data_IF_672935278296
#
_entry.id   IF_672935278296
#
_cell.length_a   1.000
_cell.length_b   1.000
_cell.length_c   1.000
_cell.angle_alpha   90.00
_cell.angle_beta   90.00
_cell.angle_gamma   90.00
#
_symmetry.space_group_name_H-M   'P 1'
#
loop_
_entity.id
_entity.type
_entity.pdbx_description
1 polymer ?
#
# COMPACT_ATOMS: atom_id res chain seq x y z
N UNK A 1 16.35 -5.79 15.22
CA UNK A 1 17.26 -4.88 14.88
C UNK A 1 17.83 -4.13 15.50
N UNK A 2 17.49 -4.37 17.21
CA UNK A 2 18.09 -3.84 18.34
C UNK A 2 18.79 -4.42 19.78
N UNK A 3 19.78 -5.31 18.59
CA UNK A 3 20.79 -6.24 19.06
C UNK A 3 22.30 -5.80 18.72
N UNK A 4 22.24 -4.29 18.38
CA UNK A 4 23.67 -3.80 17.43
C UNK A 4 24.37 -3.06 19.14
N UNK A 5 23.81 -3.23 20.45
CA UNK A 5 24.82 -2.94 21.43
C UNK A 5 24.74 -4.22 22.35
N UNK A 6 26.18 -5.20 22.47
CA UNK A 6 26.47 -6.01 23.31
C UNK A 6 25.87 -5.48 25.11
N UNK A 7 25.64 -6.66 25.67
CA UNK A 7 25.35 -6.47 27.21
C UNK A 7 23.78 -5.62 27.83
N UNK A 8 23.47 -4.50 26.62
CA UNK A 8 22.54 -4.04 26.66
C UNK A 8 21.04 -4.59 26.67
N UNK A 9 20.25 -4.11 27.58
CA UNK A 9 18.44 -4.49 27.02
C UNK A 9 17.93 -4.10 25.59
N UNK A 10 18.07 -4.56 24.89
CA UNK A 10 17.05 -3.77 23.60
C UNK A 10 16.36 -2.99 23.81
N UNK A 11 15.42 -2.93 24.33
CA UNK A 11 14.01 -1.58 25.34
C UNK A 11 14.64 -0.75 25.46
N UNK A 12 16.03 -1.00 27.15
CA UNK A 12 16.45 -0.10 27.07
C UNK A 12 16.94 1.03 26.83
N UNK A 13 17.71 0.48 25.60
CA UNK A 13 18.46 1.35 24.73
C UNK A 13 17.51 1.79 23.58
N UNK A 14 16.66 1.26 23.17
CA UNK A 14 15.68 2.10 22.50
C UNK A 14 14.59 3.26 23.31
N UNK A 15 14.76 2.93 24.41
CA UNK A 15 14.18 4.28 25.68
C UNK A 15 14.50 5.22 25.57
N UNK A 16 16.24 4.95 25.91
CA UNK A 16 16.69 6.08 25.70
C UNK A 16 17.48 7.10 25.10
N UNK A 17 16.89 6.30 23.41
CA UNK A 17 17.35 6.95 22.02
C UNK A 17 16.40 7.44 22.12
N UNK A 18 15.05 6.94 22.16
CA UNK A 18 13.71 7.77 21.91
C UNK A 18 13.63 8.81 23.28
N UNK A 19 13.78 8.99 24.19
CA UNK A 19 13.88 10.04 24.75
C UNK A 19 14.62 11.13 24.65
N UNK A 20 15.97 10.75 23.91
CA UNK A 20 17.23 11.57 23.96
C UNK A 20 16.34 12.58 22.55
N UNK A 21 15.88 12.00 21.56
CA UNK A 21 14.80 12.27 20.18
C UNK A 21 13.98 13.58 20.47
N UNK A 22 13.43 12.84 21.58
CA UNK A 22 12.31 13.50 22.33
C UNK A 22 12.64 14.76 22.90
N UNK A 23 13.36 15.17 24.02
CA UNK A 23 14.11 15.95 24.52
C UNK A 23 14.40 16.92 23.79
N UNK A 24 15.45 16.75 22.92
CA UNK A 24 16.05 17.42 21.17
C UNK A 24 14.89 17.86 20.58
N UNK A 25 13.96 17.00 20.50
CA UNK A 25 13.02 17.81 19.50
C UNK A 25 12.02 18.82 20.18
N UNK A 26 11.99 19.15 21.48
CA UNK A 26 11.10 20.02 22.12
C UNK A 26 12.43 21.14 22.89
N UNK A 27 13.35 20.90 22.42
CA UNK A 27 14.50 22.22 23.05
C UNK A 27 14.74 22.13 24.74
N UNK A 28 14.43 20.81 24.94
CA UNK A 28 14.26 20.92 26.56
C UNK A 28 15.97 20.01 27.09
N UNK A 29 16.34 19.08 26.21
CA UNK A 29 17.82 18.86 26.70
C UNK A 29 19.01 19.34 27.10
N UNK A 30 19.42 19.19 28.27
CA UNK A 30 20.05 19.44 29.33
C UNK A 30 21.19 18.87 29.16
N UNK A 31 21.46 17.72 29.05
CA UNK A 31 22.60 16.56 28.63
C UNK A 31 23.78 16.91 28.76
N UNK A 32 25.09 16.01 28.70
CA UNK A 32 26.00 16.33 28.66
C UNK A 32 26.74 15.99 26.93
N UNK A 33 25.99 15.52 25.93
CA UNK A 33 26.36 14.98 25.20
C UNK A 33 26.10 16.28 23.94
N UNK A 34 26.79 16.96 23.68
CA UNK A 34 25.90 18.00 22.69
C UNK A 34 25.45 17.22 21.02
N UNK A 35 24.01 17.07 21.31
CA UNK A 35 23.15 16.98 20.20
C UNK A 35 22.40 17.86 19.82
N UNK A 36 23.00 17.80 17.60
CA UNK A 36 22.00 18.88 17.01
C UNK A 36 20.78 18.48 16.73
N UNK A 37 20.00 19.16 16.59
CA UNK A 37 18.30 18.91 16.02
C UNK A 37 18.85 17.99 14.79
N UNK A 38 19.67 18.62 13.81
CA UNK A 38 19.66 17.75 12.51
C UNK A 38 20.45 16.61 12.99
N UNK A 39 21.23 16.19 13.78
CA UNK A 39 21.02 14.70 14.19
C UNK A 39 20.46 13.78 14.72
N UNK A 40 19.12 14.37 15.20
CA UNK A 40 17.87 13.61 15.66
C UNK A 40 16.89 13.59 14.44
N UNK A 41 17.10 14.07 13.72
CA UNK A 41 16.35 14.31 12.01
C UNK A 41 16.58 12.98 11.82
N UNK A 42 16.15 12.50 11.25
CA UNK A 42 16.00 10.95 10.45
C UNK A 42 16.58 9.76 11.17
N UNK A 43 17.04 9.83 12.61
CA UNK A 43 17.67 9.12 13.51
C UNK A 43 16.66 7.78 13.47
N UNK A 44 15.48 7.87 13.36
CA UNK A 44 14.62 6.40 13.31
C UNK A 44 13.47 6.91 12.03
N UNK A 45 13.06 5.88 11.67
CA UNK A 45 12.59 5.75 10.50
C UNK A 45 10.65 4.51 11.22
N UNK A 46 10.08 5.01 10.84
CA UNK A 46 8.78 4.57 11.12
C UNK A 46 8.30 3.35 10.18
N UNK A 47 7.67 1.84 10.43
CA UNK A 47 7.19 1.37 8.94
C UNK A 47 5.91 0.65 9.25
N UNK A 48 4.72 0.58 8.68
CA UNK A 48 3.68 -0.28 8.95
C UNK A 48 4.17 -2.29 8.76
N UNK A 49 4.03 -2.99 9.39
CA UNK A 49 4.45 -3.93 9.08
C UNK A 49 3.19 -5.36 8.63
N UNK A 50 3.36 -6.51 8.12
CA UNK A 50 2.38 -7.38 7.36
C UNK A 50 1.25 -7.77 8.43
N UNK A 51 1.46 -7.57 9.82
CA UNK A 51 0.17 -7.25 10.45
C UNK A 51 -1.05 -5.97 10.34
N UNK A 52 -0.03 -4.77 10.50
CA UNK A 52 -0.66 -3.77 10.50
C UNK A 52 -0.31 -3.22 11.54
N UNK A 53 0.91 -2.95 12.53
CA UNK A 53 1.97 -2.69 13.56
C UNK A 53 2.61 -2.00 13.26
N UNK A 54 2.80 -0.35 13.93
CA UNK A 54 3.39 0.29 13.25
C UNK A 54 4.92 -0.36 14.63
N UNK A 55 6.10 -0.15 13.63
CA UNK A 55 6.97 -0.80 13.63
C UNK A 55 8.56 0.72 14.00
N UNK A 56 8.94 1.05 15.03
CA UNK A 56 9.99 1.97 14.56
C UNK A 56 11.58 1.53 14.67
N UNK A 57 12.14 1.67 13.78
CA UNK A 57 13.77 1.20 13.06
C UNK A 57 14.45 2.71 13.85
N UNK A 58 16.08 1.86 14.25
CA UNK A 58 16.95 3.11 13.99
C UNK A 58 17.77 2.78 12.88
N UNK A 59 17.81 4.26 12.50
CA UNK A 59 18.45 4.49 10.89
C UNK A 59 19.78 4.07 11.27
N UNK A 60 20.93 4.03 10.17
CA UNK A 60 21.96 4.20 10.03
C UNK A 60 22.62 5.34 10.64
N UNK A 61 21.93 6.48 10.00
CA UNK A 61 22.05 8.05 10.65
C UNK A 61 22.07 8.03 12.17
N UNK A 62 20.92 6.89 12.78
CA UNK A 62 20.18 6.90 13.80
C UNK A 62 21.53 6.00 15.06
N UNK A 63 22.05 5.07 14.33
CA UNK A 63 23.17 4.25 14.76
C UNK A 63 24.23 5.34 14.97
N UNK A 64 24.39 5.90 14.72
CA UNK A 64 25.73 7.47 14.78
C UNK A 64 25.52 7.74 16.03
N UNK A 65 24.52 8.23 16.56
CA UNK A 65 24.00 9.05 17.47
C UNK A 65 23.62 7.87 18.46
N UNK A 66 23.31 6.55 18.59
CA UNK A 66 23.44 5.55 19.34
C UNK A 66 24.61 5.02 19.79
N UNK A 67 25.88 5.05 18.81
CA UNK A 67 27.07 4.57 18.93
C UNK A 67 27.67 5.95 20.44
N UNK A 68 27.31 7.38 20.18
CA UNK A 68 27.83 8.52 20.90
C UNK A 68 27.03 8.45 22.23
N UNK A 69 25.73 7.92 22.51
CA UNK A 69 25.17 7.68 23.36
C UNK A 69 25.88 6.60 24.42
N UNK A 70 25.94 5.83 23.67
CA UNK A 70 26.41 4.43 24.29
C UNK A 70 28.04 4.67 25.53
N UNK A 71 29.06 5.25 24.03
CA UNK A 71 29.93 5.89 24.80
C UNK A 71 30.40 6.80 25.79
N UNK A 72 29.30 7.64 25.76
CA UNK A 72 29.12 9.17 26.80
C UNK A 72 28.20 8.45 28.20
N UNK A 73 28.18 7.16 28.33
CA UNK A 73 27.54 5.93 29.03
C UNK A 73 25.82 6.45 29.71
N UNK A 74 24.93 7.16 28.49
CA UNK A 74 23.96 7.62 28.70
C UNK A 74 23.27 6.12 28.72
N UNK A 75 23.69 4.96 28.23
CA UNK A 75 22.58 3.55 28.14
C UNK A 75 23.22 2.88 29.47
N UNK A 76 22.26 2.78 30.07
CA UNK A 76 22.50 1.66 31.07
C UNK A 76 23.03 -0.10 30.93
N UNK A 77 23.96 0.17 31.53
CA UNK A 77 24.73 -1.25 31.13
C UNK A 77 24.37 -2.08 32.20
N UNK A 78 24.64 -3.67 32.42
CA UNK A 78 24.60 -4.38 32.88
C UNK A 78 25.72 -4.43 33.93
N UNK A 79 27.26 -4.11 33.55
CA UNK A 79 28.43 -4.28 33.69
C UNK A 79 29.31 -2.91 32.84
N UNK A 80 29.99 -2.42 33.98
CA UNK A 80 30.58 -0.81 33.32
C UNK A 80 31.85 -1.14 32.69
N UNK A 81 32.66 -2.30 33.06
CA UNK A 81 33.93 -2.32 32.38
C UNK A 81 34.02 -3.42 31.29
N UNK A 82 33.22 -3.97 30.94
CA UNK A 82 33.38 -5.15 29.68
C UNK A 82 33.85 -4.30 28.55
N UNK A 83 35.30 -5.18 27.62
CA UNK A 83 35.51 -4.70 26.36
C UNK A 83 34.09 -4.83 25.62
N UNK A 84 33.59 -4.02 24.69
CA UNK A 84 32.01 -3.72 24.35
C UNK A 84 32.67 -4.26 22.69
N UNK A 85 32.83 -5.04 21.72
CA UNK A 85 32.16 -4.98 20.49
C UNK A 85 31.50 -5.08 19.91
N UNK A 86 31.67 -3.44 19.50
CA UNK A 86 30.28 -2.90 18.43
C UNK A 86 30.83 -3.11 17.02
N UNK A 87 31.40 -4.32 16.68
CA UNK A 87 31.65 -4.31 15.28
C UNK A 87 30.19 -4.65 14.05
N UNK A 88 28.98 -5.16 15.26
CA UNK A 88 28.12 -4.79 14.28
C UNK A 88 27.16 -3.50 14.14
N UNK A 89 27.52 -2.99 15.11
CA UNK A 89 27.47 -1.44 14.61
C UNK A 89 27.58 -0.48 14.31
N UNK A 90 29.15 -0.39 14.31
CA UNK A 90 30.01 -0.22 12.73
C UNK A 90 29.64 -0.42 11.81
N UNK A 91 29.33 -1.78 11.38
CA UNK A 91 29.27 -2.71 10.54
C UNK A 91 27.70 -1.96 9.65
N UNK A 92 26.58 -1.38 10.54
CA UNK A 92 25.16 -1.02 10.49
C UNK A 92 25.92 0.38 9.71
N UNK A 93 26.36 0.81 10.84
CA UNK A 93 26.33 2.61 10.19
C UNK A 93 27.19 2.62 8.89
N UNK A 94 27.85 1.89 8.43
CA UNK A 94 28.54 1.64 7.45
C UNK A 94 28.03 1.65 5.99
N UNK A 95 26.93 0.70 6.50
CA UNK A 95 25.67 0.61 4.94
C UNK A 95 25.09 1.84 4.96
N UNK A 96 25.22 2.74 5.36
CA UNK A 96 24.48 3.84 4.91
C UNK A 96 24.31 4.36 3.33
N UNK A 97 25.35 4.07 2.59
CA UNK A 97 25.27 4.42 1.67
C UNK A 97 25.04 3.68 0.84
N UNK A 98 25.18 2.18 0.69
CA UNK A 98 24.61 1.25 0.60
C UNK A 98 23.01 1.00 0.36
N UNK A 99 22.12 1.54 1.48
CA UNK A 99 21.29 1.67 1.71
C UNK A 99 20.47 2.63 0.73
N UNK A 100 21.02 3.91 0.80
CA UNK A 100 20.55 4.96 0.06
C UNK A 100 20.41 4.78 -1.17
N UNK A 101 21.77 4.08 -1.76
CA UNK A 101 21.77 3.37 -3.29
C UNK A 101 20.83 2.49 -3.78
N UNK A 102 20.33 1.23 -2.82
CA UNK A 102 18.72 0.80 -2.96
C UNK A 102 18.02 1.39 -2.83
N UNK A 103 17.67 2.44 -2.16
CA UNK A 103 16.31 3.22 -1.97
C UNK A 103 16.14 3.78 -2.89
N UNK A 104 17.32 4.66 -4.25
CA UNK A 104 17.67 5.45 -5.11
C UNK A 104 16.77 4.66 -6.14
N UNK A 105 17.29 3.40 -6.57
CA UNK A 105 17.19 2.17 -7.29
C UNK A 105 16.15 2.01 -7.44
N UNK A 106 15.42 1.87 -6.37
CA UNK A 106 13.99 1.16 -6.33
C UNK A 106 12.86 2.46 -6.58
N UNK A 107 12.85 3.76 -5.74
CA UNK A 107 12.47 4.77 -6.11
C UNK A 107 12.46 4.95 -7.57
N UNK A 108 13.36 5.05 -8.66
CA UNK A 108 13.54 4.71 -10.16
C UNK A 108 12.86 3.75 -11.16
N UNK A 109 13.03 2.52 -10.28
CA UNK A 109 11.95 1.10 -10.67
C UNK A 109 10.52 1.58 -10.78
N UNK A 110 10.67 2.01 -9.59
CA UNK A 110 8.90 2.44 -9.13
C UNK A 110 8.14 3.28 -9.92
N UNK A 111 9.07 4.36 -10.17
CA UNK A 111 8.57 5.20 -10.85
C UNK A 111 8.31 5.13 -12.68
N UNK A 112 9.67 3.92 -13.07
CA UNK A 112 9.60 3.77 -14.40
C UNK A 112 8.37 2.61 -14.36
N UNK A 113 7.91 2.14 -13.43
CA UNK A 113 6.91 0.95 -13.88
C UNK A 113 5.40 1.82 -13.58
N UNK A 114 5.68 2.54 -12.72
CA UNK A 114 4.25 3.56 -12.79
C UNK A 114 4.00 4.27 -14.11
N UNK A 115 5.00 5.17 -14.56
CA UNK A 115 4.98 5.87 -16.04
C UNK A 115 4.43 4.90 -17.20
N UNK A 116 5.05 3.44 -16.73
CA UNK A 116 4.95 2.45 -17.75
C UNK A 116 2.97 2.04 -17.72
N UNK A 117 2.90 2.01 -16.63
CA UNK A 117 1.74 1.52 -16.54
C UNK A 117 0.24 2.62 -16.33
N UNK A 118 0.59 4.02 -16.24
CA UNK A 118 -0.32 5.24 -16.86
C UNK A 118 -0.13 5.27 -18.35
N UNK A 119 0.86 5.07 -19.11
CA UNK A 119 0.81 5.31 -20.66
C UNK A 119 -0.10 3.93 -21.49
N UNK A 120 0.38 3.03 -20.63
CA UNK A 120 -0.67 1.88 -20.83
C UNK A 120 -2.17 2.04 -20.81
N UNK A 121 -2.67 2.42 -19.52
CA UNK A 121 -3.94 3.07 -19.13
C UNK A 121 -4.55 4.03 -19.65
N UNK A 122 -3.88 4.86 -20.57
CA UNK A 122 -4.08 6.43 -21.31
C UNK A 122 -4.29 5.59 -22.67
N UNK A 123 -3.88 4.32 -22.92
CA UNK A 123 -4.24 3.73 -24.49
C UNK A 123 -5.76 3.36 -24.46
N UNK A 124 -5.40 2.24 -22.74
CA UNK A 124 -7.19 1.84 -23.13
C UNK A 124 -8.00 2.57 -22.60
N UNK A 125 -7.68 3.91 -22.13
CA UNK A 125 -9.02 4.79 -21.78
C UNK A 125 -8.88 5.74 -23.33
N UNK A 126 -8.03 5.90 -24.32
CA UNK A 126 -8.70 6.33 -25.27
C UNK A 126 -8.98 5.67 -26.60
N UNK A 127 -8.75 4.20 -26.58
CA UNK A 127 -9.45 2.97 -27.30
C UNK A 127 -10.77 3.03 -26.69
N UNK A 128 -11.03 2.96 -25.18
CA UNK A 128 -12.69 2.97 -24.75
C UNK A 128 -13.34 4.03 -25.09
N UNK A 129 -12.43 5.61 -25.39
CA UNK A 129 -13.23 6.55 -25.66
C UNK A 129 -13.80 6.37 -27.54
N UNK A 130 -13.28 6.09 -28.20
CA UNK A 130 -12.79 6.16 -29.79
C UNK A 130 -14.14 4.35 -29.60
N UNK A 131 -14.16 3.49 -29.11
CA UNK A 131 -15.29 2.40 -29.45
C UNK A 131 -16.47 2.82 -28.52
N UNK A 132 -16.83 3.60 -27.80
CA UNK A 132 -18.02 4.08 -27.47
C UNK A 132 -18.78 4.90 -28.22
N UNK A 133 -18.00 5.72 -29.49
CA UNK A 133 -18.43 6.27 -30.31
C UNK A 133 -18.84 5.22 -31.91
N UNK A 134 -17.58 4.80 -31.87
CA UNK A 134 -17.42 3.90 -32.96
C UNK A 134 -16.98 1.81 -32.74
N UNK A 135 -18.56 1.71 -32.17
CA UNK A 135 -18.04 0.13 -32.06
C UNK A 135 -18.16 -0.91 -32.71
N UNK A 136 -18.06 -0.34 -33.83
CA UNK A 136 -17.85 -1.18 -35.11
C UNK A 136 -16.33 -1.23 -35.15
N UNK A 137 -15.30 -0.49 -34.76
CA UNK A 137 -14.34 -0.75 -34.99
C UNK A 137 -13.62 -1.53 -34.02
N UNK A 138 -14.23 -2.13 -33.41
CA UNK A 138 -14.18 -3.07 -32.28
C UNK A 138 -13.00 -4.51 -32.88
N UNK A 139 -12.41 -5.08 -32.27
CA UNK A 139 -11.74 -5.76 -32.70
C UNK A 139 -12.27 -7.56 -31.56
N UNK A 140 -12.06 -8.64 -32.35
CA UNK A 140 -12.26 -9.75 -31.12
C UNK A 140 -10.88 -9.66 -30.07
N UNK A 141 -10.20 -9.70 -30.30
CA UNK A 141 -9.07 -9.76 -29.60
C UNK A 141 -8.64 -9.02 -28.21
N UNK A 142 -9.42 -7.90 -28.93
CA UNK A 142 -9.20 -6.79 -27.82
C UNK A 142 -10.11 -6.95 -26.30
N UNK A 143 -11.29 -7.94 -26.60
CA UNK A 143 -12.52 -8.02 -25.97
C UNK A 143 -11.71 -8.34 -24.63
N UNK A 144 -12.27 -7.83 -23.41
CA UNK A 144 -12.22 -8.17 -21.67
C UNK A 144 -13.05 -7.25 -21.03
N UNK A 145 -12.59 -7.67 -19.85
CA UNK A 145 -13.73 -6.74 -19.03
C UNK A 145 -13.22 -5.75 -18.95
N UNK A 146 -11.80 -5.32 -18.98
CA UNK A 146 -11.52 -3.99 -18.83
C UNK A 146 -11.69 -3.30 -19.82
N UNK A 147 -11.60 -3.53 -20.78
CA UNK A 147 -11.81 -2.87 -22.26
C UNK A 147 -13.46 -2.35 -22.03
N UNK A 148 -14.10 -3.42 -22.12
CA UNK A 148 -15.53 -2.84 -21.60
C UNK A 148 -15.97 -2.24 -20.94
N UNK A 149 -15.03 -2.69 -19.47
CA UNK A 149 -16.33 -1.26 -18.65
C UNK A 149 -15.75 0.21 -18.53
N UNK A 150 -14.52 0.03 -19.30
CA UNK A 150 -13.85 1.31 -19.59
C UNK A 150 -14.99 2.33 -21.18
N UNK A 151 -15.23 1.39 -21.71
CA UNK A 151 -16.53 1.66 -23.25
C UNK A 151 -17.96 2.08 -22.71
N UNK A 152 -18.13 1.20 -21.54
CA UNK A 152 -19.69 1.45 -21.12
C UNK A 152 -19.39 3.01 -20.07
N UNK A 153 -18.20 3.13 -19.40
CA UNK A 153 -18.02 4.61 -18.75
C UNK A 153 -17.46 5.52 -19.44
N UNK A 154 -17.07 5.40 -20.51
CA UNK A 154 -16.83 6.43 -21.56
C UNK A 154 -18.32 6.79 -22.59
N UNK A 155 -18.77 5.54 -22.41
CA UNK A 155 -20.57 5.73 -23.26
C UNK A 155 -21.37 6.74 -22.75
N UNK A 156 -21.65 5.88 -20.89
CA UNK A 156 -22.68 6.04 -20.35
C UNK A 156 -22.54 6.81 -19.13
N UNK A 157 -21.14 7.14 -19.10
CA UNK A 157 -20.83 7.37 -17.28
C UNK A 157 -20.70 6.45 -16.64
N UNK A 158 -20.03 7.00 -15.18
CA UNK A 158 -19.64 6.20 -13.98
C UNK A 158 -21.10 5.64 -13.59
N UNK A 159 -20.87 4.51 -13.18
CA UNK A 159 -22.68 4.33 -12.28
C UNK A 159 -23.15 4.21 -13.26
N UNK A 160 -22.79 3.50 -14.48
CA UNK A 160 -24.20 2.79 -15.70
C UNK A 160 -23.71 1.53 -15.73
N UNK A 161 -24.82 0.48 -16.34
CA UNK A 161 -24.70 -0.60 -16.95
C UNK A 161 -25.67 -0.69 -17.84
N UNK A 162 -25.70 -1.79 -18.41
CA UNK A 162 -26.45 -2.21 -19.38
C UNK A 162 -25.57 -2.99 -20.85
N UNK A 163 -26.30 -2.93 -21.84
CA UNK A 163 -25.58 -3.82 -22.97
C UNK A 163 -25.50 -2.77 -24.42
N UNK A 164 -23.80 -3.63 -24.88
CA UNK A 164 -23.84 -2.94 -26.04
C UNK A 164 -22.45 -4.12 -26.74
N UNK A 165 -22.59 -3.92 -28.04
CA UNK A 165 -22.49 -5.33 -28.95
C UNK A 165 -21.15 -4.33 -29.60
N UNK A 166 -20.00 -5.24 -29.56
CA UNK A 166 -18.32 -5.14 -29.84
C UNK A 166 -18.07 -5.95 -30.29
N UNK A 167 -17.30 -5.99 -31.85
CA UNK A 167 -16.85 -6.80 -32.51
C UNK A 167 -16.98 -8.65 -32.59
N UNK A 168 -18.77 -8.12 -32.45
CA UNK A 168 -20.38 -8.98 -32.61
C UNK A 168 -20.42 -9.83 -30.99
N UNK A 169 -19.61 -9.15 -29.90
CA UNK A 169 -19.78 -9.77 -28.65
C UNK A 169 -20.73 -8.94 -28.53
N UNK A 170 -21.84 -10.05 -27.80
CA UNK A 170 -22.46 -9.03 -26.46
C UNK A 170 -21.89 -8.43 -25.52
N UNK A 171 -22.10 -7.39 -25.11
CA UNK A 171 -21.36 -7.01 -23.55
C UNK A 171 -22.34 -6.94 -22.60
N UNK A 172 -21.90 -6.98 -21.73
CA UNK A 172 -23.03 -6.38 -20.50
C UNK A 172 -22.47 -6.19 -19.20
N UNK A 173 -22.65 -5.42 -19.08
CA UNK A 173 -22.30 -4.64 -17.45
C UNK A 173 -23.80 -4.41 -16.38
N UNK A 174 -23.38 -4.96 -15.40
CA UNK A 174 -24.53 -5.12 -14.25
C UNK A 174 -23.68 -4.17 -13.15
N UNK A 175 -24.61 -3.63 -12.73
CA UNK A 175 -24.04 -2.89 -11.28
C UNK A 175 -24.44 -3.65 -9.98
N UNK A 176 -24.10 -4.49 -9.30
CA UNK A 176 -24.75 -4.75 -8.00
C UNK A 176 -24.61 -4.19 -6.93
N UNK A 177 -25.34 -3.66 -6.12
CA UNK A 177 -25.73 -3.14 -4.92
C UNK A 177 -25.64 -3.96 -4.41
N UNK A 178 -24.30 -4.13 -3.64
CA UNK A 178 -24.20 -4.74 -2.33
C UNK A 178 -24.73 -4.01 -1.09
N UNK A 179 -25.83 -4.26 -0.21
CA UNK A 179 -25.84 -3.84 1.36
C UNK A 179 -25.64 -4.88 2.15
N UNK A 180 -24.83 -4.51 3.52
CA UNK A 180 -24.65 -5.67 4.32
C UNK A 180 -25.96 -5.54 5.47
N UNK A 181 -26.25 -6.66 5.67
CA UNK A 181 -28.00 -6.79 6.39
C UNK A 181 -28.15 -5.91 7.53
N UNK A 182 -26.70 -5.22 7.68
CA UNK A 182 -26.76 -4.23 8.89
C UNK A 182 -26.96 -2.95 8.28
N UNK A 183 -26.77 -2.96 7.10
CA UNK A 183 -26.95 -1.59 5.92
C UNK A 183 -25.96 -0.35 6.75
N UNK A 184 -24.60 -1.30 7.27
CA UNK A 184 -23.38 0.30 7.51
C UNK A 184 -22.30 -0.21 5.98
N UNK A 185 -22.11 -1.22 5.51
CA UNK A 185 -21.23 -1.19 4.51
C UNK A 185 -22.34 -1.24 3.10
N UNK A 186 -22.05 -0.52 2.33
CA UNK A 186 -22.13 0.01 1.03
C UNK A 186 -21.71 -0.29 -0.09
N UNK A 187 -21.49 -1.27 -0.96
CA UNK A 187 -20.44 -1.43 -2.14
C UNK A 187 -20.88 -1.62 -3.52
N UNK A 188 -20.71 -0.86 -4.45
CA UNK A 188 -21.33 -0.92 -5.61
C UNK A 188 -19.67 -1.62 -6.69
N UNK A 189 -20.33 -3.09 -7.08
CA UNK A 189 -19.32 -3.47 -7.83
C UNK A 189 -19.77 -3.71 -8.97
N UNK A 190 -19.35 -3.10 -10.22
CA UNK A 190 -19.62 -3.68 -11.73
C UNK A 190 -18.92 -5.45 -11.69
N UNK A 191 -20.08 -6.01 -12.72
CA UNK A 191 -20.14 -7.28 -13.27
C UNK A 191 -20.07 -7.32 -14.44
N UNK A 192 -19.11 -7.73 -15.10
CA UNK A 192 -18.86 -7.70 -16.92
C UNK A 192 -18.86 -9.04 -17.60
N UNK A 193 -19.47 -9.03 -18.39
CA UNK A 193 -19.72 -10.10 -18.68
C UNK A 193 -20.03 -10.16 -20.63
N UNK A 194 -19.72 -11.24 -21.68
CA UNK A 194 -20.05 -10.70 -23.00
C UNK A 194 -20.16 -12.44 -22.82
N UNK A 195 -20.80 -12.59 -24.72
CA UNK A 195 -21.06 -13.67 -25.09
C UNK A 195 -20.33 -13.46 -26.56
N UNK A 196 -19.48 -14.35 -27.02
CA UNK A 196 -18.74 -14.21 -28.30
C UNK A 196 -19.76 -14.60 -29.48
N UNK A 197 -18.97 -14.42 -30.52
CA UNK A 197 -19.60 -14.83 -32.11
C UNK A 197 -19.84 -16.33 -32.16
N UNK A 198 -19.39 -16.83 -31.25
CA UNK A 198 -19.73 -18.95 -31.19
C UNK A 198 -20.38 -18.98 -30.52
N UNK A 199 -20.78 -17.64 -29.31
CA UNK A 199 -21.81 -18.49 -28.52
C UNK A 199 -21.25 -18.59 -26.64
N UNK A 200 -20.34 -18.46 -27.10
CA UNK A 200 -19.67 -18.95 -25.43
C UNK A 200 -19.87 -17.57 -24.84
N UNK A 201 -19.79 -17.56 -23.57
CA UNK A 201 -20.12 -17.00 -22.24
C UNK A 201 -19.00 -16.90 -21.81
N UNK A 202 -18.58 -15.07 -21.45
CA UNK A 202 -17.02 -14.78 -20.82
C UNK A 202 -17.35 -14.06 -19.54
N UNK A 203 -16.38 -13.76 -18.85
CA UNK A 203 -16.34 -12.48 -17.94
C UNK A 203 -17.18 -13.62 -16.64
N UNK A 204 -17.64 -12.39 -15.52
CA UNK A 204 -18.01 -12.96 -14.91
C UNK A 204 -19.55 -13.67 -14.85
N UNK A 205 -19.18 -14.73 -13.97
CA UNK A 205 -20.91 -15.60 -14.02
C UNK A 205 -21.62 -14.77 -13.31
N UNK A 206 -22.87 -14.71 -13.28
CA UNK A 206 -24.43 -13.97 -12.31
C UNK A 206 -24.08 -15.06 -10.69
N UNK A 207 -23.71 -14.58 -9.61
CA UNK A 207 -23.56 -14.83 -8.50
C UNK A 207 -25.34 -14.85 -8.21
N UNK A 208 -25.51 -15.76 -7.32
CA UNK A 208 -26.73 -15.80 -6.31
C UNK A 208 -26.68 -14.61 -5.40
N UNK A 209 -27.36 -13.47 -5.00
CA UNK A 209 -27.44 -12.57 -4.27
C UNK A 209 -27.32 -13.12 -3.00
N UNK A 210 -25.92 -12.58 -2.57
CA UNK A 210 -25.30 -13.12 -1.33
C UNK A 210 -26.00 -13.28 -0.22
N UNK A 211 -27.30 -12.20 0.02
CA UNK A 211 -27.35 -11.77 1.33
C UNK A 211 -28.94 -11.50 0.81
N UNK A 212 -29.70 -11.38 2.27
CA UNK A 212 -31.20 -10.96 2.20
C UNK A 212 -31.73 -9.52 2.06
N UNK A 213 -30.90 -8.53 2.01
CA UNK A 213 -31.25 -7.35 2.32
C UNK A 213 -30.43 -7.04 0.24
N UNK A 214 -29.91 -8.54 -0.20
CA UNK A 214 -29.05 -7.75 -1.63
C UNK A 214 -30.22 -8.84 -2.03
N UNK A 215 -31.39 -9.84 -2.25
CA UNK A 215 -31.85 -10.72 -3.21
C UNK A 215 -33.50 -10.66 -2.32
N UNK A 216 -34.36 -10.19 -2.74
CA UNK A 216 -36.09 -9.70 -2.70
C UNK A 216 -36.63 -11.26 -2.73
N UNK A 217 -36.00 -12.05 -2.98
CA UNK A 217 -36.75 -13.64 -2.75
C UNK A 217 -36.72 -14.44 -1.80
N UNK A 218 -35.41 -14.10 -1.28
CA UNK A 218 -34.86 -14.69 0.15
C UNK A 218 -35.82 -13.92 0.96
N UNK A 219 -36.60 -13.66 1.10
CA UNK A 219 -37.43 -12.70 2.29
C UNK A 219 -38.23 -14.22 3.25
N UNK A 220 -37.65 -14.75 4.18
CA UNK A 220 -38.38 -15.75 5.15
C UNK A 220 -39.07 -15.32 6.19
N UNK A 221 -39.63 -14.63 5.87
CA UNK A 221 -40.62 -13.91 6.74
C UNK A 221 -40.51 -13.21 8.05
N UNK A 222 -39.31 -12.62 8.16
CA UNK A 222 -38.56 -11.72 9.04
C UNK A 222 -39.06 -10.28 8.08
N UNK A 223 -39.83 -9.56 8.79
CA UNK A 223 -40.31 -8.16 8.10
C UNK A 223 -39.03 -7.32 7.82
N UNK A 224 -39.30 -6.05 6.69
CA UNK A 224 -38.74 -5.08 6.58
C UNK A 224 -39.40 -4.33 7.95
N UNK A 225 -37.98 -3.90 8.80
CA UNK A 225 -38.20 -3.03 9.75
C UNK A 225 -37.03 -2.34 9.15
#
# INVERSE_FOLDING_TARGET
MIKLIPEVKPRLALQAFQNLIFEVAIDEYNGSLEVATEEVSGASASYIDDYGGDREVITPHGAKLLKRMFEAGMIPQKRKLSPKDLSALDAYIDSEGSIRQKAILLDEKVKAEKEEGEAAWRAIEARAAHLAEHPEDAKLEEINSTLIDRVFIAKYGYGRGGEIDLAGCRCSKVLDRYVSNSGKTRRTDPRISWIDPDGNQHGDPNPPAPNRRSDPNRNWGLGRE
#
